data_IF_753668492073
#
_entry.id   IF_753668492073
#
_cell.length_a   1.000
_cell.length_b   1.000
_cell.length_c   1.000
_cell.angle_alpha   90.00
_cell.angle_beta   90.00
_cell.angle_gamma   90.00
#
_symmetry.space_group_name_H-M   'P 1'
#
loop_
_entity.id
_entity.type
_entity.pdbx_description
1 polymer ?
#
# COMPACT_ATOMS: atom_id res chain seq x y z
N UNK A 1 -12.73 -5.22 -1.07
CA UNK A 1 -13.41 -6.65 -0.63
C UNK A 1 -14.79 -5.88 -0.66
N UNK A 2 -15.29 -6.84 -0.99
CA UNK A 2 -16.99 -7.08 -1.01
C UNK A 2 -17.61 -8.14 -0.55
N UNK A 3 -18.65 -8.12 0.66
CA UNK A 3 -19.05 -9.16 1.15
C UNK A 3 -20.80 -8.66 0.88
N UNK A 4 -21.26 -10.21 0.12
CA UNK A 4 -22.71 -10.31 -0.26
C UNK A 4 -23.21 -11.15 1.00
N UNK A 5 -24.45 -10.27 1.40
CA UNK A 5 -25.55 -11.19 2.36
C UNK A 5 -26.54 -11.39 2.26
N UNK A 6 -27.42 -12.05 2.50
CA UNK A 6 -29.09 -12.58 2.28
C UNK A 6 -30.05 -11.67 3.33
N UNK A 7 -30.60 -11.11 3.28
CA UNK A 7 -31.43 -10.15 4.46
C UNK A 7 -32.56 -11.44 5.00
N UNK A 8 -32.55 -12.86 4.14
CA UNK A 8 -33.96 -14.07 5.31
C UNK A 8 -33.03 -13.83 6.10
N UNK A 9 -33.82 -14.27 7.25
CA UNK A 9 -33.86 -14.45 8.59
C UNK A 9 -32.82 -16.05 8.77
N UNK A 10 -33.67 -16.93 8.06
CA UNK A 10 -32.70 -18.40 8.03
C UNK A 10 -31.74 -18.34 7.45
N UNK A 11 -30.49 -17.32 6.93
CA UNK A 11 -29.27 -16.82 6.55
C UNK A 11 -28.58 -16.02 7.68
N UNK A 12 -29.36 -15.93 8.45
CA UNK A 12 -28.98 -14.88 9.77
C UNK A 12 -27.31 -15.13 10.20
N UNK A 13 -27.36 -16.52 10.60
CA UNK A 13 -25.98 -17.00 11.37
C UNK A 13 -25.01 -16.90 10.16
N UNK A 14 -24.84 -17.25 9.08
CA UNK A 14 -24.09 -17.30 7.91
C UNK A 14 -23.95 -16.16 7.57
N UNK A 15 -24.89 -15.04 7.97
CA UNK A 15 -24.51 -13.35 7.15
C UNK A 15 -23.72 -12.85 8.19
N UNK A 16 -23.88 -13.32 9.59
CA UNK A 16 -23.63 -12.63 10.50
C UNK A 16 -21.88 -13.03 11.02
N UNK A 17 -21.60 -14.34 10.68
CA UNK A 17 -20.37 -14.92 10.12
C UNK A 17 -19.61 -14.12 9.28
N UNK A 18 -20.29 -13.97 7.99
CA UNK A 18 -19.86 -12.88 6.61
C UNK A 18 -19.26 -11.57 7.08
N UNK A 19 -20.34 -10.78 8.13
CA UNK A 19 -20.02 -9.48 8.60
C UNK A 19 -18.54 -9.46 9.33
N UNK A 20 -18.46 -10.32 9.94
CA UNK A 20 -17.85 -10.86 11.43
C UNK A 20 -16.15 -11.00 10.71
N UNK A 21 -16.45 -11.44 9.85
CA UNK A 21 -15.10 -11.10 8.70
C UNK A 21 -14.99 -10.46 7.76
N UNK A 22 -16.33 -9.60 7.54
CA UNK A 22 -15.97 -8.21 6.73
C UNK A 22 -15.02 -7.14 7.64
N UNK A 23 -15.94 -7.07 9.09
CA UNK A 23 -15.20 -6.27 9.95
C UNK A 23 -13.81 -6.47 10.00
N UNK A 24 -13.23 -8.03 10.30
CA UNK A 24 -11.62 -8.10 10.33
C UNK A 24 -11.11 -7.84 8.88
N UNK A 25 -11.23 -8.13 8.26
CA UNK A 25 -10.87 -7.41 7.19
C UNK A 25 -10.70 -6.30 6.66
N UNK A 26 -11.61 -5.40 7.25
CA UNK A 26 -11.33 -3.75 7.12
C UNK A 26 -10.02 -3.42 7.90
N UNK A 27 -9.80 -4.21 8.75
CA UNK A 27 -8.56 -3.65 10.04
C UNK A 27 -7.67 -3.95 9.47
N UNK A 28 -6.98 -4.69 8.38
CA UNK A 28 -5.90 -5.38 7.28
C UNK A 28 -5.19 -3.82 7.24
N UNK A 29 -4.30 -3.35 7.38
CA UNK A 29 -3.53 -1.82 7.08
C UNK A 29 -2.44 -2.79 6.21
N UNK A 30 -2.55 -2.57 4.41
CA UNK A 30 -1.77 -2.58 4.00
C UNK A 30 -0.54 -1.53 3.39
N UNK A 31 0.77 -1.15 3.30
CA UNK A 31 1.51 -0.92 2.83
C UNK A 31 1.96 -0.90 1.67
N UNK A 32 1.01 0.21 0.28
CA UNK A 32 0.96 0.01 -0.45
C UNK A 32 2.49 0.47 -1.18
N UNK A 33 3.07 0.05 -1.65
CA UNK A 33 4.57 0.25 -2.20
C UNK A 33 3.93 0.71 -4.02
N UNK A 34 4.68 1.49 -4.60
CA UNK A 34 4.46 1.62 -6.20
C UNK A 34 5.63 0.89 -6.23
N UNK A 35 5.25 -0.24 -7.35
CA UNK A 35 6.08 -1.19 -7.76
C UNK A 35 6.82 -0.97 -9.28
N UNK A 36 7.79 0.38 -8.90
CA UNK A 36 8.87 0.84 -9.64
C UNK A 36 9.76 -0.47 -9.92
N UNK A 37 10.24 -0.04 -11.32
CA UNK A 37 11.32 -1.55 -11.97
C UNK A 37 12.85 -0.91 -10.60
N UNK A 38 13.49 -2.32 -10.33
CA UNK A 38 14.68 -1.81 -9.60
C UNK A 38 15.44 -0.86 -10.12
N UNK A 39 16.14 -0.91 -11.74
CA UNK A 39 16.36 -0.66 -12.34
C UNK A 39 16.13 0.84 -12.45
N UNK A 40 15.13 1.61 -12.33
CA UNK A 40 14.60 2.70 -12.42
C UNK A 40 14.88 3.67 -11.38
N UNK A 41 14.23 2.69 -10.40
CA UNK A 41 14.45 3.19 -8.63
C UNK A 41 15.99 3.59 -8.89
N UNK A 42 16.92 3.03 -8.74
CA UNK A 42 17.89 3.01 -8.12
C UNK A 42 18.88 3.73 -9.56
N UNK A 43 18.47 4.23 -10.37
CA UNK A 43 19.12 5.49 -11.30
C UNK A 43 18.61 6.62 -10.91
N UNK A 44 17.34 6.50 -10.64
CA UNK A 44 16.52 7.97 -9.88
C UNK A 44 17.25 8.57 -8.59
N UNK A 45 17.48 7.18 -7.72
CA UNK A 45 18.13 7.19 -6.44
C UNK A 45 19.39 8.12 -7.18
N UNK A 46 20.53 7.49 -7.81
CA UNK A 46 21.83 7.83 -7.51
C UNK A 46 21.86 9.39 -8.77
N UNK A 47 21.05 9.30 -9.49
CA UNK A 47 20.98 10.53 -10.15
C UNK A 47 20.80 11.57 -9.07
N UNK A 48 19.97 11.72 -8.36
CA UNK A 48 19.80 12.57 -6.62
C UNK A 48 20.78 12.70 -5.80
N UNK A 49 21.58 11.35 -5.91
CA UNK A 49 22.66 11.41 -4.89
C UNK A 49 24.09 12.30 -5.76
N UNK A 50 24.02 12.57 -6.78
CA UNK A 50 25.06 12.87 -7.72
C UNK A 50 25.08 14.39 -7.55
N UNK A 51 23.77 14.84 -7.77
CA UNK A 51 22.92 16.55 -7.64
C UNK A 51 23.51 16.83 -6.48
N UNK A 52 23.06 16.15 -5.25
CA UNK A 52 22.83 16.45 -3.97
C UNK A 52 24.68 16.50 -3.73
N UNK A 53 25.65 15.80 -4.51
CA UNK A 53 27.35 15.86 -3.86
C UNK A 53 27.98 17.03 -4.85
N UNK A 54 27.35 17.24 -6.52
CA UNK A 54 27.56 18.72 -6.77
C UNK A 54 27.42 19.62 -6.03
N UNK A 55 25.87 20.03 -5.41
CA UNK A 55 25.29 21.12 -5.32
C UNK A 55 26.71 21.29 -3.92
N UNK A 56 26.29 20.32 -2.98
CA UNK A 56 27.53 20.59 -1.74
C UNK A 56 29.34 20.46 -2.21
N UNK A 57 29.55 20.28 -3.54
CA UNK A 57 31.20 21.12 -4.28
C UNK A 57 30.79 22.34 -4.43
N UNK A 58 29.82 22.79 -4.70
CA UNK A 58 29.32 24.27 -5.48
C UNK A 58 29.07 25.30 -4.37
N UNK A 59 28.86 24.88 -3.36
CA UNK A 59 28.58 25.47 -1.99
C UNK A 59 29.84 25.57 -1.52
N UNK A 60 30.92 25.07 -1.51
CA UNK A 60 32.38 24.84 -0.57
C UNK A 60 33.22 25.66 -1.42
N UNK A 61 32.74 26.41 -2.28
CA UNK A 61 33.84 27.56 -2.96
C UNK A 61 33.33 28.71 -2.52
#
# INVERSE_FOLDING_TARGET
MIANISPADYNFDESLSTLRYANRAKNIKNKAKINEDPKDAMLRQFQKEIEQLRKQLEEGK
#
